data_IF_867502527421
#
_entry.id   IF_867502527421
#
_cell.length_a   1.000
_cell.length_b   1.000
_cell.length_c   1.000
_cell.angle_alpha   90.00
_cell.angle_beta   90.00
_cell.angle_gamma   90.00
#
_symmetry.space_group_name_H-M   'P 1'
#
loop_
_entity.id
_entity.type
_entity.pdbx_description
1 polymer ?
#
# COMPACT_ATOMS: atom_id res chain seq x y z
N UNK A 1 -38.19 -62.18 -45.78
CA UNK A 1 -37.92 -60.94 -46.62
C UNK A 1 -37.52 -60.01 -46.00
N UNK A 2 -36.10 -59.29 -46.53
CA UNK A 2 -35.12 -58.35 -46.63
C UNK A 2 -35.68 -57.21 -46.07
N UNK A 3 -34.95 -56.25 -45.39
CA UNK A 3 -34.82 -54.90 -45.00
C UNK A 3 -34.41 -54.95 -43.68
N UNK A 4 -32.51 -54.47 -43.44
CA UNK A 4 -32.22 -52.90 -43.62
C UNK A 4 -33.18 -51.86 -43.01
N UNK A 5 -32.06 -51.09 -41.97
CA UNK A 5 -31.75 -49.58 -41.94
C UNK A 5 -32.27 -50.21 -40.89
N UNK A 6 -31.24 -49.43 -39.98
CA UNK A 6 -30.38 -48.08 -39.56
C UNK A 6 -29.78 -48.18 -38.54
N UNK A 7 -28.27 -47.87 -38.40
CA UNK A 7 -27.32 -47.17 -37.77
C UNK A 7 -27.85 -46.33 -36.64
N UNK A 8 -27.62 -46.29 -35.30
CA UNK A 8 -27.87 -44.80 -34.72
C UNK A 8 -26.66 -44.97 -33.44
N UNK A 9 -25.19 -45.08 -34.02
CA UNK A 9 -25.03 -43.36 -34.19
C UNK A 9 -25.50 -41.99 -32.90
N UNK A 10 -24.48 -42.51 -32.00
CA UNK A 10 -23.82 -41.11 -31.55
C UNK A 10 -25.21 -40.16 -30.94
N UNK A 11 -25.18 -39.93 -29.60
CA UNK A 11 -24.18 -38.91 -28.92
C UNK A 11 -24.77 -38.84 -27.57
N UNK A 12 -23.90 -38.78 -26.73
CA UNK A 12 -23.33 -38.89 -25.07
C UNK A 12 -24.50 -37.45 -24.68
N UNK A 13 -25.37 -37.34 -24.60
CA UNK A 13 -26.38 -35.93 -24.29
C UNK A 13 -25.87 -35.33 -23.26
N UNK A 14 -24.47 -34.26 -23.62
CA UNK A 14 -23.89 -33.26 -22.98
C UNK A 14 -25.09 -32.47 -22.27
N UNK A 15 -25.45 -32.39 -21.33
CA UNK A 15 -26.37 -31.70 -20.50
C UNK A 15 -25.47 -30.27 -20.77
N UNK A 16 -25.65 -29.27 -21.37
CA UNK A 16 -25.47 -28.23 -21.96
C UNK A 16 -26.05 -27.09 -21.02
N UNK A 17 -25.58 -27.06 -20.09
CA UNK A 17 -25.81 -26.10 -18.93
C UNK A 17 -25.49 -24.36 -19.44
N UNK A 18 -26.01 -23.92 -20.09
CA UNK A 18 -26.04 -22.91 -20.38
C UNK A 18 -25.60 -21.63 -19.18
N UNK A 19 -24.30 -21.40 -18.82
CA UNK A 19 -23.96 -20.64 -17.76
C UNK A 19 -22.88 -19.37 -17.96
N UNK A 20 -23.58 -18.44 -17.95
CA UNK A 20 -23.50 -16.95 -18.45
C UNK A 20 -23.05 -16.37 -17.18
N UNK A 21 -21.37 -16.23 -16.87
CA UNK A 21 -20.62 -15.88 -15.92
C UNK A 21 -20.33 -14.24 -16.49
N UNK A 22 -20.80 -13.30 -16.15
CA UNK A 22 -20.65 -12.09 -16.19
C UNK A 22 -19.16 -11.41 -14.75
N UNK A 23 -18.34 -11.38 -15.18
CA UNK A 23 -17.44 -11.00 -14.21
C UNK A 23 -16.66 -9.46 -14.34
N UNK A 24 -16.56 -9.19 -13.66
CA UNK A 24 -16.43 -7.34 -13.70
C UNK A 24 -15.16 -7.11 -13.07
N UNK A 25 -13.85 -7.27 -13.38
CA UNK A 25 -11.94 -6.96 -12.68
C UNK A 25 -11.96 -5.47 -12.68
N UNK A 26 -11.87 -4.90 -11.43
CA UNK A 26 -11.19 -3.93 -11.43
C UNK A 26 -9.66 -3.69 -11.15
N UNK A 27 -9.13 -2.52 -10.81
CA UNK A 27 -7.48 -2.51 -10.73
C UNK A 27 -7.18 -2.50 -8.98
N UNK A 28 -6.49 -3.60 -8.43
CA UNK A 28 -5.81 -3.43 -7.14
C UNK A 28 -5.15 -2.55 -7.13
N UNK A 29 -4.96 -1.65 -6.14
CA UNK A 29 -4.21 -0.13 -5.51
C UNK A 29 -3.33 -0.78 -4.65
N UNK A 30 -2.46 -1.07 -5.01
CA UNK A 30 -1.33 -0.86 -3.66
C UNK A 30 -1.33 0.75 -3.92
N UNK A 31 -0.70 1.45 -2.81
CA UNK A 31 -0.48 2.61 -3.19
C UNK A 31 1.00 2.81 -3.02
N UNK A 32 1.83 3.20 -3.78
CA UNK A 32 3.26 3.59 -3.79
C UNK A 32 3.69 4.77 -3.12
N UNK A 33 3.42 4.28 -1.66
CA UNK A 33 3.81 4.97 -0.51
C UNK A 33 5.35 4.80 -0.75
N UNK A 34 5.64 5.69 -0.99
CA UNK A 34 7.40 6.00 -1.10
C UNK A 34 8.17 6.08 -0.09
N UNK A 35 7.71 7.41 0.87
CA UNK A 35 8.49 8.03 2.08
C UNK A 35 7.33 7.88 3.16
N UNK A 36 6.08 8.30 3.28
CA UNK A 36 5.34 8.36 4.61
C UNK A 36 3.93 8.76 4.03
N UNK A 37 2.80 8.23 5.25
CA UNK A 37 1.73 8.28 4.87
C UNK A 37 1.25 8.82 6.94
N UNK A 38 0.63 9.41 6.57
CA UNK A 38 -0.31 10.29 8.30
C UNK A 38 -1.84 9.60 7.97
N UNK A 39 -1.93 9.00 8.82
CA UNK A 39 -3.03 8.03 9.17
C UNK A 39 -4.56 8.85 10.18
N UNK A 40 -5.39 8.97 9.80
CA UNK A 40 -6.29 9.82 10.90
C UNK A 40 -7.36 8.64 11.52
N UNK A 41 -7.54 9.27 12.58
CA UNK A 41 -7.90 8.59 14.05
C UNK A 41 -9.35 7.73 13.12
N UNK A 42 -10.15 7.73 12.17
CA UNK A 42 -11.36 7.98 11.80
C UNK A 42 -10.93 7.12 10.55
N UNK A 43 -10.02 7.46 9.66
CA UNK A 43 -9.66 6.80 8.26
C UNK A 43 -10.24 5.66 7.86
N UNK A 44 -10.44 5.74 6.66
CA UNK A 44 -11.01 4.30 5.93
C UNK A 44 -10.39 3.00 6.64
N UNK A 45 -9.14 3.17 6.37
CA UNK A 45 -7.98 2.00 6.57
C UNK A 45 -7.14 2.60 8.06
N UNK A 46 -7.32 2.14 9.36
CA UNK A 46 -7.06 2.19 9.96
C UNK A 46 -5.40 1.66 10.23
N UNK A 47 -4.81 2.34 10.66
CA UNK A 47 -2.81 2.45 11.95
C UNK A 47 -2.58 0.86 10.93
N UNK A 48 -3.69 -0.21 12.14
CA UNK A 48 -3.08 -1.83 12.26
C UNK A 48 -3.19 -2.08 10.73
N UNK A 49 -4.55 -2.08 9.99
CA UNK A 49 -4.46 -2.50 8.87
C UNK A 49 -3.22 -2.38 7.77
N UNK A 50 -2.83 -0.97 7.80
CA UNK A 50 -1.72 -0.34 6.75
C UNK A 50 -0.48 -0.82 7.11
N UNK A 51 -0.32 -0.88 8.41
CA UNK A 51 0.78 -1.90 9.23
C UNK A 51 1.44 -3.08 8.65
N UNK A 52 -0.27 -4.08 8.35
CA UNK A 52 0.02 -5.00 8.26
C UNK A 52 0.00 -5.18 6.88
N UNK A 53 -0.25 -4.40 5.50
CA UNK A 53 -0.40 -4.38 4.64
C UNK A 53 1.34 -3.91 4.01
N UNK A 54 1.85 -3.21 4.92
CA UNK A 54 3.30 -2.82 4.22
C UNK A 54 4.20 -3.73 5.09
N UNK A 55 4.01 -4.48 6.39
CA UNK A 55 4.60 -5.63 6.62
C UNK A 55 4.59 -6.46 5.55
N UNK A 56 3.69 -7.08 5.32
CA UNK A 56 3.91 -8.21 4.21
C UNK A 56 4.59 -7.77 3.05
N UNK A 57 4.28 -6.52 2.14
CA UNK A 57 4.59 -5.68 1.07
C UNK A 57 6.16 -5.67 1.62
N UNK A 58 6.36 -5.22 2.51
CA UNK A 58 8.05 -4.58 2.09
C UNK A 58 8.30 -4.65 3.93
N UNK A 59 8.92 -6.37 4.51
CA UNK A 59 8.79 -6.17 5.66
C UNK A 59 10.01 -5.21 6.31
N UNK A 60 9.74 -4.69 7.17
CA UNK A 60 10.92 -3.96 8.01
C UNK A 60 11.39 -2.49 7.16
N UNK A 61 10.49 -2.36 6.11
CA UNK A 61 11.12 -0.76 5.00
C UNK A 61 10.22 0.18 5.73
N UNK A 62 9.07 0.00 6.50
CA UNK A 62 8.55 1.38 7.19
C UNK A 62 8.06 0.83 8.56
N UNK A 63 8.04 2.22 9.43
CA UNK A 63 8.01 2.35 10.84
C UNK A 63 6.80 2.93 11.34
N UNK A 64 5.61 2.39 11.78
CA UNK A 64 4.17 2.65 12.24
C UNK A 64 4.64 3.30 13.36
N UNK A 65 4.32 4.82 13.73
CA UNK A 65 4.51 5.77 14.63
C UNK A 65 3.57 5.79 15.46
N UNK A 66 2.64 5.65 16.56
CA UNK A 66 1.78 6.34 16.99
C UNK A 66 1.97 7.62 17.52
N UNK A 67 0.66 8.51 17.72
CA UNK A 67 0.73 9.97 18.32
C UNK A 67 -0.41 10.54 19.04
N UNK A 68 0.30 10.84 20.21
CA UNK A 68 -0.92 11.59 20.70
C UNK A 68 -1.54 12.61 20.04
N UNK A 69 -2.34 12.73 19.19
CA UNK A 69 -2.93 13.62 18.55
C UNK A 69 -4.39 13.77 18.48
N UNK A 70 -5.28 14.82 18.81
CA UNK A 70 -6.44 14.63 18.39
C UNK A 70 -7.38 14.53 16.92
N UNK A 71 -6.68 14.50 15.79
CA UNK A 71 -6.98 14.11 14.44
C UNK A 71 -6.40 12.74 14.31
N UNK A 72 -4.83 12.81 14.63
CA UNK A 72 -4.35 11.69 13.59
C UNK A 72 -3.47 10.71 14.63
N UNK A 73 -4.04 9.30 14.33
CA UNK A 73 -3.44 7.71 14.83
C UNK A 73 -2.12 7.89 14.78
N UNK A 74 -1.29 7.98 13.54
CA UNK A 74 -0.43 7.05 13.53
C UNK A 74 0.36 8.20 12.16
N UNK A 75 1.70 7.78 12.02
CA UNK A 75 2.25 7.82 10.51
C UNK A 75 3.38 7.07 10.60
N UNK A 76 2.93 6.17 8.66
CA UNK A 76 3.86 5.51 8.92
C UNK A 76 4.53 6.43 8.22
N UNK A 77 6.30 5.34 8.22
CA UNK A 77 7.24 6.16 7.87
C UNK A 77 8.51 5.13 7.13
N UNK A 78 8.96 5.53 6.26
CA UNK A 78 9.82 4.58 5.28
C UNK A 78 11.18 4.63 6.62
N UNK A 79 11.73 3.64 7.06
CA UNK A 79 13.11 2.94 8.06
C UNK A 79 14.51 4.04 7.29
N UNK A 80 14.16 4.18 6.37
CA UNK A 80 15.54 5.28 5.24
C UNK A 80 15.57 6.05 5.54
N UNK A 81 14.39 7.11 5.58
CA UNK A 81 14.82 8.46 5.76
C UNK A 81 14.55 8.70 7.45
N UNK A 82 14.40 7.75 8.41
CA UNK A 82 14.80 8.05 9.63
C UNK A 82 15.83 7.53 10.34
N UNK A 83 16.78 7.33 9.12
CA UNK A 83 18.09 6.59 9.13
C UNK A 83 18.81 7.80 9.13
N UNK A 84 18.69 8.88 8.11
CA UNK A 84 19.09 10.10 7.52
C UNK A 84 18.92 11.32 8.57
N UNK A 85 17.94 11.15 9.02
CA UNK A 85 17.25 12.45 9.87
C UNK A 85 17.00 12.21 10.80
N UNK A 86 17.28 12.98 12.16
CA UNK A 86 16.54 12.74 13.60
C UNK A 86 14.71 12.35 13.41
N UNK A 87 14.16 11.04 13.88
CA UNK A 87 12.75 10.76 13.81
C UNK A 87 12.26 11.64 14.27
N UNK A 88 12.29 12.01 15.66
CA UNK A 88 11.22 13.58 16.10
C UNK A 88 11.29 14.45 15.41
N UNK A 89 11.86 15.19 14.73
CA UNK A 89 12.37 16.15 13.98
C UNK A 89 11.24 15.87 12.87
N UNK A 90 11.84 14.65 12.25
CA UNK A 90 10.67 14.67 10.69
C UNK A 90 9.60 14.26 11.22
N UNK A 91 9.17 13.41 11.84
CA UNK A 91 7.53 13.30 12.44
C UNK A 91 7.01 14.81 12.88
N UNK A 92 7.54 15.48 13.98
CA UNK A 92 6.57 16.67 14.06
C UNK A 92 6.46 17.77 13.03
N UNK A 93 7.79 17.61 12.20
CA UNK A 93 7.18 18.73 10.15
C UNK A 93 6.33 18.27 10.14
N UNK A 94 6.38 16.86 9.93
CA UNK A 94 5.24 15.96 8.70
C UNK A 94 3.73 16.22 10.05
N UNK A 95 3.46 16.38 11.59
CA UNK A 95 2.48 16.53 11.94
C UNK A 95 1.72 17.75 12.01
N UNK A 96 2.84 18.98 12.15
CA UNK A 96 2.51 20.48 12.17
C UNK A 96 2.48 20.74 10.43
N UNK A 97 2.31 20.65 9.63
CA UNK A 97 1.54 20.25 7.80
C UNK A 97 0.74 19.78 8.02
N UNK A 98 0.30 18.19 8.39
CA UNK A 98 -0.86 17.55 8.18
C UNK A 98 -1.99 18.11 9.09
N UNK A 99 -1.77 18.39 9.78
CA UNK A 99 -2.74 18.81 11.16
C UNK A 99 -3.82 20.51 10.43
N UNK A 100 -2.86 20.64 9.52
CA UNK A 100 -3.81 22.11 9.03
C UNK A 100 -4.60 21.83 7.97
N UNK A 101 -4.53 20.25 7.41
CA UNK A 101 -5.07 20.21 6.01
C UNK A 101 -5.59 18.66 6.06
N UNK A 102 -5.73 18.06 7.14
CA UNK A 102 -6.62 16.81 7.16
C UNK A 102 -7.68 16.80 8.29
N UNK A 103 -8.33 15.97 8.12
CA UNK A 103 -9.59 15.39 9.24
C UNK A 103 -9.17 14.25 9.77
N UNK A 104 -9.95 13.49 10.88
CA UNK A 104 -10.05 12.77 11.54
C UNK A 104 -9.82 11.98 10.21
N UNK A 105 -11.08 11.76 9.36
CA UNK A 105 -11.25 10.26 8.38
C UNK A 105 -10.31 10.53 7.32
N UNK A 106 -9.25 11.38 7.21
CA UNK A 106 -8.42 11.20 6.04
C UNK A 106 -7.42 10.35 6.36
N UNK A 107 -6.52 9.96 4.92
CA UNK A 107 -5.50 9.52 5.26
C UNK A 107 -4.36 10.38 3.98
N UNK A 108 -3.00 11.15 4.64
CA UNK A 108 -2.27 11.77 3.59
C UNK A 108 -0.98 11.22 2.93
N UNK A 109 -0.78 10.87 1.57
CA UNK A 109 0.33 10.67 1.63
C UNK A 109 1.43 11.94 1.53
N UNK A 110 2.79 11.10 1.84
CA UNK A 110 3.97 12.46 2.35
C UNK A 110 5.28 11.64 1.66
N UNK A 111 5.52 12.64 0.35
CA UNK A 111 6.74 12.38 -0.17
C UNK A 111 7.85 13.23 0.12
N UNK A 112 9.52 12.69 0.75
CA UNK A 112 10.45 13.39 1.13
C UNK A 112 11.46 13.40 0.10
N UNK A 113 11.83 14.35 -0.39
CA UNK A 113 13.20 14.97 -1.00
C UNK A 113 14.33 14.80 0.00
N UNK A 114 15.69 14.11 0.27
CA UNK A 114 17.04 14.41 0.98
C UNK A 114 17.73 14.73 0.20
N UNK A 115 18.55 15.63 0.20
CA UNK A 115 19.82 15.89 -0.43
C UNK A 115 20.44 16.33 0.61
N UNK A 116 21.37 15.19 0.37
CA UNK A 116 22.89 15.18 1.33
C UNK A 116 24.13 15.72 1.10
N UNK A 117 25.08 17.12 0.98
CA UNK A 117 26.07 17.49 0.37
C UNK A 117 26.81 17.11 1.47
N UNK A 118 27.79 16.62 0.91
CA UNK A 118 29.43 15.88 1.65
C UNK A 118 30.07 17.13 1.27
N UNK A 119 31.24 17.94 1.89
CA UNK A 119 32.35 18.59 1.90
C UNK A 119 33.46 17.66 2.60
N UNK A 120 34.21 17.60 2.65
CA UNK A 120 35.17 16.37 3.07
C UNK A 120 37.14 17.33 2.47
N UNK A 121 37.73 17.92 3.33
CA UNK A 121 38.88 18.73 2.80
C UNK A 121 39.74 16.95 3.66
N UNK A 122 40.66 16.45 3.41
CA UNK A 122 41.68 15.53 3.51
C UNK A 122 43.31 15.97 3.39
N UNK A 123 44.19 15.95 4.60
CA UNK A 123 45.74 16.18 4.00
C UNK A 123 46.00 14.91 3.75
N UNK A 124 46.91 14.77 2.92
CA UNK A 124 47.60 13.10 2.46
C UNK A 124 49.36 13.90 2.41
N UNK A 125 50.23 13.06 3.83
CA UNK A 125 50.73 12.88 3.53
C UNK A 125 51.99 11.86 2.60
N UNK A 126 52.24 12.11 1.05
CA UNK A 126 53.56 11.38 0.49
C UNK A 126 54.58 11.77 1.02
#
# INVERSE_FOLDING_TARGET
MKKEVSTENDREEYIHQHVKLNMRFSPFYLPPIRDALVVGRRSMIGSNAVQRAFEVMSPGMFKMIKVEHPVIESVLMRESNLKKLPEKKLLEKVINIAEKIMDETDSLRVEIGIEITVHEEFESSF
#
